data_IF_664239588034
#
_entry.id   IF_664239588034
#
_cell.length_a   1.000
_cell.length_b   1.000
_cell.length_c   1.000
_cell.angle_alpha   90.00
_cell.angle_beta   90.00
_cell.angle_gamma   90.00
#
_symmetry.space_group_name_H-M   'P 1'
#
loop_
_entity.id
_entity.type
_entity.pdbx_description
1 polymer ?
#
# COMPACT_ATOMS: atom_id res chain seq x y z
N UNK A 1 5.04 -10.83 -22.01
CA UNK A 1 4.09 -10.64 -20.79
C UNK A 1 3.75 -9.38 -20.09
N UNK A 2 2.81 -9.04 -20.42
CA UNK A 2 2.58 -7.55 -19.00
C UNK A 2 2.45 -7.84 -17.63
N UNK A 3 3.15 -7.20 -16.90
CA UNK A 3 3.56 -7.20 -15.59
C UNK A 3 2.57 -6.23 -15.16
N UNK A 4 1.84 -5.65 -13.87
CA UNK A 4 1.16 -4.55 -13.39
C UNK A 4 1.47 -4.47 -12.09
N UNK A 5 2.23 -3.31 -11.51
CA UNK A 5 2.28 -3.39 -9.99
C UNK A 5 1.34 -2.45 -9.82
N UNK A 6 0.79 -2.63 -8.60
CA UNK A 6 -0.45 -1.44 -7.78
C UNK A 6 0.43 -1.60 -6.65
N UNK A 7 0.55 -0.30 -6.30
CA UNK A 7 1.12 0.34 -5.01
C UNK A 7 0.43 1.13 -3.99
N UNK A 8 0.13 0.64 -2.85
CA UNK A 8 -1.35 1.29 -1.84
C UNK A 8 -0.51 1.77 -0.84
N UNK A 9 -0.43 3.16 -0.91
CA UNK A 9 0.28 4.16 0.52
C UNK A 9 -1.12 3.91 1.67
N UNK A 10 -0.26 4.27 2.86
CA UNK A 10 -0.56 3.65 4.39
C UNK A 10 -1.32 4.97 4.26
N UNK A 11 -2.37 5.01 5.36
CA UNK A 11 -3.55 6.17 6.19
C UNK A 11 -2.46 7.26 5.72
N UNK A 12 -2.96 8.38 5.72
CA UNK A 12 -2.84 9.69 5.56
C UNK A 12 -1.41 9.81 4.62
N UNK A 13 -1.09 8.76 4.10
CA UNK A 13 0.35 8.93 3.15
C UNK A 13 -0.44 8.65 1.77
N UNK A 14 0.50 9.62 0.61
CA UNK A 14 0.08 9.60 -0.54
C UNK A 14 1.52 9.20 -1.48
N UNK A 15 1.15 9.38 -2.82
CA UNK A 15 2.50 9.45 -3.98
C UNK A 15 3.55 10.34 -2.96
N UNK A 16 3.33 11.19 -2.89
CA UNK A 16 4.65 12.11 -2.26
C UNK A 16 5.25 11.92 -1.30
N UNK A 17 4.95 11.38 -0.57
CA UNK A 17 5.60 10.97 0.60
C UNK A 17 7.19 10.48 0.62
N UNK A 18 7.65 10.26 -0.97
CA UNK A 18 8.80 9.99 -1.11
C UNK A 18 9.91 11.06 -0.20
N UNK A 19 9.77 12.04 -0.07
CA UNK A 19 10.74 13.03 0.69
C UNK A 19 10.29 13.36 2.02
N UNK A 20 9.33 12.80 2.71
CA UNK A 20 8.40 13.00 3.55
C UNK A 20 9.63 12.75 4.90
N UNK A 21 9.54 13.60 5.31
CA UNK A 21 11.10 13.85 7.27
C UNK A 21 10.46 13.03 7.81
N UNK A 22 9.23 12.45 8.48
CA UNK A 22 9.25 11.38 9.23
C UNK A 22 9.66 10.19 9.34
N UNK A 23 10.44 10.05 7.85
CA UNK A 23 10.93 8.63 7.01
C UNK A 23 12.01 8.84 7.13
N UNK A 24 12.80 7.60 7.37
CA UNK A 24 14.66 7.72 6.63
C UNK A 24 14.91 7.99 5.44
N UNK A 25 13.99 7.39 4.62
CA UNK A 25 14.52 7.53 3.35
C UNK A 25 13.29 7.45 2.50
N UNK A 26 11.99 8.39 2.39
CA UNK A 26 10.38 8.39 2.35
C UNK A 26 9.95 7.56 3.24
N UNK A 27 8.62 7.13 2.94
CA UNK A 27 7.47 6.13 3.25
C UNK A 27 7.76 5.21 1.72
N UNK A 28 7.90 3.89 2.70
CA UNK A 28 8.70 3.09 1.85
C UNK A 28 7.73 2.48 0.35
N UNK A 29 6.12 2.61 0.97
CA UNK A 29 5.45 2.26 -0.86
C UNK A 29 5.66 3.04 -1.69
N UNK A 30 5.60 4.54 -1.19
CA UNK A 30 5.25 5.48 -2.31
C UNK A 30 6.98 5.68 -2.68
N UNK A 31 8.00 5.26 -2.23
CA UNK A 31 9.64 5.21 -2.61
C UNK A 31 9.54 4.36 -3.53
N UNK A 32 9.25 3.07 -2.93
CA UNK A 32 9.35 1.59 -4.15
C UNK A 32 8.58 2.51 -5.74
N UNK A 33 7.12 2.63 -5.17
CA UNK A 33 6.70 3.05 -6.50
C UNK A 33 7.33 4.32 -7.32
N UNK A 34 7.73 5.48 -6.83
CA UNK A 34 9.11 6.14 -7.65
C UNK A 34 10.08 5.66 -7.92
N UNK A 35 10.67 4.41 -7.62
CA UNK A 35 11.40 4.17 -7.92
C UNK A 35 11.24 2.74 -9.46
N UNK A 36 10.38 2.21 -9.78
CA UNK A 36 9.63 1.57 -10.95
C UNK A 36 10.02 2.58 -12.13
N UNK A 37 10.96 1.64 -12.75
CA UNK A 37 11.20 2.15 -14.13
C UNK A 37 10.15 2.00 -15.50
N UNK A 38 9.61 1.15 -15.33
CA UNK A 38 8.27 1.04 -16.40
C UNK A 38 7.20 2.41 -16.63
N UNK A 39 6.55 2.42 -17.17
CA UNK A 39 4.90 3.27 -17.43
C UNK A 39 4.44 3.00 -16.70
N UNK A 40 4.25 4.63 -15.91
CA UNK A 40 2.82 4.24 -14.80
C UNK A 40 1.44 4.44 -15.68
N UNK A 41 0.93 4.06 -15.20
CA UNK A 41 -0.83 2.97 -15.71
C UNK A 41 -0.54 1.95 -16.47
N UNK A 42 0.60 2.13 -17.56
CA UNK A 42 1.07 0.58 -17.96
C UNK A 42 1.28 -0.38 -17.49
N UNK A 43 2.66 -0.07 -16.93
CA UNK A 43 3.16 -1.38 -15.69
C UNK A 43 3.20 -0.91 -14.70
N UNK A 44 2.63 -0.11 -14.12
CA UNK A 44 2.84 0.51 -12.61
C UNK A 44 1.57 1.48 -12.45
N UNK A 45 0.55 1.89 -11.06
CA UNK A 45 0.42 2.37 -10.46
C UNK A 45 0.38 2.88 -9.26
N UNK A 46 0.81 4.08 -8.26
CA UNK A 46 0.62 4.50 -7.35
C UNK A 46 -0.95 4.79 -6.49
N UNK A 47 -1.47 4.37 -5.96
CA UNK A 47 -2.69 4.87 -5.08
C UNK A 47 -2.74 5.69 -3.62
N UNK A 48 -2.97 6.45 -3.38
CA UNK A 48 -2.91 7.35 -2.10
C UNK A 48 -3.55 6.80 -0.86
N UNK A 49 -3.28 6.68 0.02
CA UNK A 49 -3.70 5.85 1.20
C UNK A 49 -4.99 6.56 1.52
N UNK A 50 -6.12 5.97 2.27
CA UNK A 50 -7.13 6.24 2.27
C UNK A 50 -7.45 7.25 4.13
N UNK A 51 -7.73 8.53 3.71
CA UNK A 51 -7.50 9.48 4.34
C UNK A 51 -6.53 10.69 4.14
N UNK A 52 -5.98 10.71 3.03
CA UNK A 52 -4.73 11.49 3.00
C UNK A 52 -5.37 12.47 2.23
N UNK A 53 -6.22 13.05 1.83
CA UNK A 53 -7.09 13.99 1.32
C UNK A 53 -7.12 13.39 -0.21
N UNK A 54 -6.33 12.44 -0.72
CA UNK A 54 -7.10 11.84 -2.25
C UNK A 54 -6.00 12.92 -3.27
N UNK A 55 -4.72 13.23 -2.84
CA UNK A 55 -4.40 14.23 -4.15
C UNK A 55 -4.03 13.92 -5.05
N UNK A 56 -4.63 12.75 -5.96
CA UNK A 56 -4.85 11.78 -7.05
C UNK A 56 -5.92 11.82 -7.50
N UNK A 57 -6.94 12.95 -7.04
CA UNK A 57 -8.27 12.40 -7.12
C UNK A 57 -8.76 13.09 -9.02
N UNK A 58 -7.77 13.77 -9.20
CA UNK A 58 -8.02 13.98 -10.81
C UNK A 58 -7.91 12.86 -12.00
N UNK A 59 -6.59 12.09 -11.25
CA UNK A 59 -5.98 10.65 -11.68
C UNK A 59 -7.31 9.67 -11.79
N UNK A 60 -8.26 9.28 -10.76
CA UNK A 60 -8.78 8.33 -10.55
C UNK A 60 -9.80 7.74 -11.28
N UNK A 61 -10.00 6.93 -12.10
CA UNK A 61 -10.37 5.78 -12.85
C UNK A 61 -12.28 6.24 -12.76
N UNK A 62 -12.67 6.22 -11.32
CA UNK A 62 -13.79 6.19 -10.62
C UNK A 62 -14.22 7.89 -10.13
N UNK A 63 -15.53 8.12 -9.71
CA UNK A 63 -15.66 9.11 -8.88
C UNK A 63 -15.38 8.77 -7.06
N UNK A 64 -14.55 9.57 -6.79
CA UNK A 64 -13.85 9.93 -5.55
C UNK A 64 -15.11 10.66 -4.78
N UNK A 65 -15.86 10.18 -3.38
CA UNK A 65 -16.33 11.64 -2.89
C UNK A 65 -15.53 11.64 -1.63
N UNK A 66 -15.39 13.34 -1.05
CA UNK A 66 -14.66 13.93 0.30
C UNK A 66 -15.37 12.99 1.40
N UNK A 67 -14.48 12.75 2.00
CA UNK A 67 -14.79 11.64 3.16
C UNK A 67 -14.22 12.64 4.21
N UNK A 68 -14.78 13.27 5.28
CA UNK A 68 -14.16 13.79 6.58
C UNK A 68 -13.61 13.24 7.19
N UNK A 69 -12.66 13.04 8.39
CA UNK A 69 -12.19 12.72 9.66
C UNK A 69 -12.33 11.36 9.85
N UNK A 70 -14.03 11.90 10.07
CA UNK A 70 -14.82 10.23 11.00
C UNK A 70 -14.73 9.22 9.72
N UNK A 71 -15.32 9.28 8.79
CA UNK A 71 -15.16 8.53 7.72
C UNK A 71 -13.95 7.79 7.26
N UNK A 72 -12.77 8.64 7.30
CA UNK A 72 -11.58 7.31 7.13
C UNK A 72 -11.50 6.53 8.37
N UNK A 73 -11.89 6.69 9.58
CA UNK A 73 -11.49 5.73 10.39
C UNK A 73 -12.45 4.40 10.25
N UNK A 74 -13.87 4.85 9.70
CA UNK A 74 -14.42 3.28 9.49
C UNK A 74 -14.39 2.57 8.15
N UNK A 75 -12.88 3.15 7.52
CA UNK A 75 -12.44 2.40 6.13
C UNK A 75 -13.54 3.03 4.60
N UNK A 76 -13.96 4.16 4.82
CA UNK A 76 -14.44 4.69 3.83
C UNK A 76 -13.91 5.20 2.71
N UNK A 77 -13.49 5.16 1.57
CA UNK A 77 -12.69 5.05 0.27
C UNK A 77 -11.64 3.66 -0.39
N UNK A 78 -11.89 2.63 -0.12
CA UNK A 78 -11.49 1.69 -0.18
C UNK A 78 -11.61 1.20 -1.00
N UNK A 79 -13.02 0.71 -1.32
CA UNK A 79 -13.77 0.63 -2.12
C UNK A 79 -13.67 1.22 -3.53
N UNK A 80 -13.64 2.92 -3.79
CA UNK A 80 -12.86 3.80 -4.65
C UNK A 80 -11.35 3.16 -5.10
N UNK A 81 -10.54 3.15 -4.28
CA UNK A 81 -9.29 2.52 -4.76
C UNK A 81 -9.15 1.49 -5.21
N UNK A 82 -10.20 0.45 -5.09
CA UNK A 82 -10.25 -0.93 -4.98
C UNK A 82 -10.87 -0.66 -6.83
N UNK A 83 -11.93 -0.24 -7.42
CA UNK A 83 -12.53 -0.32 -8.01
C UNK A 83 -11.80 0.90 -9.40
N UNK A 84 -10.98 1.58 -8.84
CA UNK A 84 -9.65 2.41 -9.74
C UNK A 84 -9.08 1.33 -10.32
N UNK A 85 -8.13 0.61 -9.13
CA UNK A 85 -7.17 -0.29 -10.10
C UNK A 85 -7.99 -1.57 -10.69
N UNK A 86 -8.93 -1.88 -10.36
CA UNK A 86 -9.94 -2.70 -11.45
C UNK A 86 -9.70 -1.95 -12.81
N UNK A 87 -10.32 -0.90 -12.67
CA UNK A 87 -10.24 -0.24 -14.11
C UNK A 87 -9.29 -0.02 -14.86
N UNK A 88 -8.26 0.44 -14.25
CA UNK A 88 -6.45 0.70 -14.62
C UNK A 88 -6.39 -0.81 -15.71
N UNK A 89 -6.11 -2.23 -13.85
CA UNK A 89 -6.47 -3.38 -15.04
C UNK A 89 -6.83 -3.85 -15.85
N UNK A 90 -8.68 -3.73 -15.95
CA UNK A 90 -8.73 -3.30 -17.55
C UNK A 90 -8.95 -2.75 -18.58
N UNK A 91 -8.21 -1.59 -18.53
CA UNK A 91 -8.02 -0.49 -19.20
C UNK A 91 -8.94 0.32 -19.79
N UNK A 92 -9.94 0.58 -18.94
CA UNK A 92 -11.28 1.17 -19.27
C UNK A 92 -11.92 1.76 -18.19
N UNK A 93 -12.35 3.41 -18.29
CA UNK A 93 -12.22 4.16 -17.13
C UNK A 93 -14.45 3.74 -17.43
N UNK A 94 -15.06 3.88 -15.97
CA UNK A 94 -15.95 3.91 -16.21
C UNK A 94 -16.60 5.35 -15.67
N UNK A 95 -15.53 6.26 -15.08
CA UNK A 95 -15.46 7.69 -14.63
C UNK A 95 -14.66 8.80 -15.48
N UNK A 96 -15.16 9.48 -16.24
CA UNK A 96 -14.09 10.70 -16.40
C UNK A 96 -14.57 12.08 -15.77
N UNK A 97 -13.61 12.83 -15.31
CA UNK A 97 -13.51 14.33 -14.50
C UNK A 97 -13.51 15.43 -16.43
N UNK A 98 -14.83 15.71 -16.59
CA UNK A 98 -14.72 16.44 -18.05
C UNK A 98 -14.66 17.87 -17.71
N UNK A 99 -15.02 18.45 -16.22
CA UNK A 99 -15.38 19.71 -15.88
C UNK A 99 -13.64 20.50 -15.79
N UNK A 100 -13.33 20.96 -16.27
CA UNK A 100 -12.16 22.14 -15.77
C UNK A 100 -11.92 23.16 -14.44
N UNK A 101 -10.59 22.59 -13.76
CA UNK A 101 -10.60 23.48 -12.19
C UNK A 101 -10.06 24.85 -13.12
N UNK A 102 -9.91 25.76 -12.54
CA UNK A 102 -9.51 27.02 -11.68
C UNK A 102 -8.25 27.24 -12.37
N UNK A 103 -7.17 26.59 -12.12
CA UNK A 103 -5.57 26.28 -12.38
C UNK A 103 -5.92 26.08 -14.18
N UNK A 104 -6.44 25.10 -14.39
CA UNK A 104 -6.63 24.73 -15.73
C UNK A 104 -6.88 25.70 -16.91
N UNK A 105 -8.10 25.96 -16.06
CA UNK A 105 -8.60 26.88 -17.00
C UNK A 105 -7.97 28.29 -17.60
N UNK A 106 -6.99 28.58 -16.44
CA UNK A 106 -5.96 30.27 -16.34
C UNK A 106 -5.07 29.41 -17.21
N UNK A 107 -4.33 28.48 -17.01
CA UNK A 107 -3.39 28.06 -18.00
C UNK A 107 -3.72 28.10 -19.37
N UNK A 108 -4.87 27.07 -19.64
CA UNK A 108 -5.13 27.29 -21.00
C UNK A 108 -5.71 28.86 -22.12
N UNK A 109 -6.57 29.68 -21.00
CA UNK A 109 -6.72 31.05 -21.34
C UNK A 109 -4.70 31.65 -21.42
N UNK A 110 -3.84 31.59 -20.67
CA UNK A 110 -2.72 31.79 -20.79
C UNK A 110 -1.70 31.80 -22.17
N UNK A 111 -2.46 30.04 -22.65
CA UNK A 111 -1.81 29.34 -23.43
C UNK A 111 -2.22 29.70 -24.93
N UNK A 112 -3.56 30.67 -24.69
CA UNK A 112 -3.91 30.77 -26.35
C UNK A 112 -5.21 30.26 -26.77
N UNK A 113 -5.47 29.34 -26.15
CA UNK A 113 -6.20 28.20 -26.38
C UNK A 113 -8.01 28.52 -26.42
N UNK A 114 -8.64 28.11 -27.45
CA UNK A 114 -10.06 28.86 -27.52
C UNK A 114 -10.58 28.09 -26.90
N UNK A 115 -11.19 28.43 -25.82
CA UNK A 115 -12.41 27.24 -24.54
C UNK A 115 -12.90 28.50 -24.19
N UNK A 116 -14.46 28.04 -23.58
CA UNK A 116 -15.64 28.91 -23.52
C UNK A 116 -14.80 29.38 -22.24
N UNK A 117 -16.00 30.59 -21.88
CA UNK A 117 -15.80 31.81 -20.74
C UNK A 117 -16.43 31.18 -19.41
N UNK A 118 -15.92 31.22 -18.20
CA UNK A 118 -15.76 30.84 -16.72
C UNK A 118 -18.21 31.46 -17.14
N UNK A 119 -18.64 30.35 -16.70
CA UNK A 119 -20.31 30.12 -16.55
C UNK A 119 -20.43 30.38 -14.81
N UNK A 120 -20.91 31.55 -14.70
CA UNK A 120 -21.13 31.86 -12.70
C UNK A 120 -22.37 31.88 -12.76
N UNK A 121 -22.87 30.78 -11.59
CA UNK A 121 -24.26 30.53 -11.13
C UNK A 121 -24.56 30.77 -9.75
N UNK A 122 -25.64 31.28 -9.36
CA UNK A 122 -25.89 31.24 -8.17
C UNK A 122 -26.22 32.38 -7.48
N UNK A 123 -26.24 32.81 -6.30
CA UNK A 123 -26.70 34.03 -5.37
C UNK A 123 -25.38 34.89 -5.14
N UNK A 124 -25.43 35.99 -4.22
CA UNK A 124 -24.56 36.90 -4.21
C UNK A 124 -23.78 35.83 -2.56
N UNK A 125 -24.32 35.32 -1.74
CA UNK A 125 -23.43 34.35 -1.01
C UNK A 125 -23.37 33.29 -1.21
N UNK A 126 -23.45 32.48 -2.44
CA UNK A 126 -23.27 31.17 -3.28
C UNK A 126 -23.00 31.19 -4.68
N UNK A 127 -21.46 31.88 -4.95
CA UNK A 127 -21.24 31.78 -6.60
C UNK A 127 -20.95 29.97 -6.74
N UNK A 128 -21.15 29.23 -7.47
CA UNK A 128 -20.66 28.28 -8.28
C UNK A 128 -19.86 28.89 -9.59
N UNK A 129 -18.63 28.58 -9.79
CA UNK A 129 -17.68 28.76 -11.02
C UNK A 129 -17.60 27.51 -11.63
N UNK A 130 -18.20 27.89 -13.28
CA UNK A 130 -17.95 26.26 -13.97
C UNK A 130 -16.76 27.15 -15.13
N UNK A 131 -16.21 26.36 -15.11
CA UNK A 131 -14.91 26.54 -16.22
C UNK A 131 -14.94 26.08 -17.51
N UNK A 132 -15.51 25.28 -17.76
CA UNK A 132 -15.74 24.52 -18.93
C UNK A 132 -15.51 22.91 -19.09
N UNK A 133 -15.32 22.34 -19.97
CA UNK A 133 -14.98 21.04 -20.43
C UNK A 133 -13.99 20.78 -20.80
N UNK A 134 -13.29 19.58 -20.46
CA UNK A 134 -11.95 19.21 -21.13
C UNK A 134 -12.10 18.71 -22.19
N UNK A 135 -11.10 19.35 -23.47
CA UNK A 135 -10.95 18.56 -24.46
C UNK A 135 -10.81 16.70 -24.53
N UNK A 136 -9.80 16.96 -23.82
CA UNK A 136 -9.42 15.62 -23.45
C UNK A 136 -9.22 15.14 -21.92
N UNK A 137 -9.87 14.12 -21.25
CA UNK A 137 -9.58 14.05 -20.17
C UNK A 137 -8.05 13.49 -19.63
N UNK A 138 -7.71 13.35 -18.03
CA UNK A 138 -6.71 12.85 -17.58
C UNK A 138 -7.18 11.00 -17.97
N UNK A 139 -8.14 10.40 -17.50
CA UNK A 139 -8.59 9.70 -17.70
C UNK A 139 -8.10 8.55 -19.18
N UNK A 140 -9.08 9.31 -20.18
CA UNK A 140 -8.67 9.30 -21.72
C UNK A 140 -7.30 8.68 -21.84
N UNK A 141 -6.43 9.97 -21.29
CA UNK A 141 -4.79 9.70 -21.34
C UNK A 141 -4.52 8.85 -21.80
N UNK A 142 -4.49 8.45 -19.92
CA UNK A 142 -4.43 7.15 -18.63
C UNK A 142 -4.83 5.72 -20.08
N UNK A 143 -6.02 5.70 -20.60
CA UNK A 143 -6.58 4.72 -21.24
C UNK A 143 -5.69 4.32 -22.27
N UNK A 144 -5.02 5.54 -22.78
CA UNK A 144 -4.14 5.69 -24.65
C UNK A 144 -3.03 4.82 -23.87
N UNK A 145 -2.22 5.73 -22.64
CA UNK A 145 -1.28 5.10 -22.37
C UNK A 145 -1.37 3.56 -21.91
N UNK A 146 -2.08 3.12 -21.68
CA UNK A 146 -2.34 1.44 -21.48
C UNK A 146 -2.16 0.90 -22.55
N UNK A 147 -3.24 1.03 -23.65
CA UNK A 147 -3.90 0.50 -24.75
C UNK A 147 -2.27 0.53 -25.93
N UNK A 148 -1.76 1.68 -25.71
CA UNK A 148 -0.39 1.53 -26.79
C UNK A 148 1.07 0.39 -25.97
N UNK A 149 0.97 0.72 -24.64
CA UNK A 149 2.23 0.40 -23.86
C UNK A 149 2.08 -1.17 -22.94
N UNK A 150 1.06 -1.70 -23.01
CA UNK A 150 0.88 -3.17 -22.86
C UNK A 150 0.76 -3.64 -23.90
N UNK A 151 1.84 -4.62 -24.31
CA UNK A 151 2.31 -5.27 -25.38
C UNK A 151 1.60 -6.45 -26.19
N UNK A 152 0.92 -7.05 -24.70
CA UNK A 152 0.47 -8.64 -24.47
C UNK A 152 -1.36 -8.08 -24.80
N UNK A 153 -1.58 -6.96 -25.03
CA UNK A 153 -2.96 -6.78 -24.60
C UNK A 153 -3.43 -5.85 -23.34
N UNK A 154 -4.98 -5.96 -22.92
CA UNK A 154 -5.10 -4.68 -22.32
C UNK A 154 -4.93 -4.72 -20.77
N UNK A 155 -5.10 -6.61 -20.75
CA UNK A 155 -5.35 -7.19 -19.60
C UNK A 155 -3.91 -7.03 -19.40
N UNK A 156 -3.56 -7.47 -17.91
CA UNK A 156 -2.11 -8.15 -17.69
C UNK A 156 -1.95 -9.38 -17.63
N UNK A 157 -0.92 -10.16 -17.76
CA UNK A 157 -1.24 -11.30 -17.60
C UNK A 157 -0.27 -11.60 -15.81
N UNK A 158 -0.10 -10.66 -14.91
CA UNK A 158 0.06 -10.86 -14.16
C UNK A 158 -0.09 -9.31 -12.87
N UNK A 159 -0.58 -9.51 -11.54
CA UNK A 159 -0.34 -8.52 -11.05
C UNK A 159 0.71 -8.59 -9.90
N UNK A 160 1.37 -7.75 -9.30
CA UNK A 160 2.04 -7.53 -7.94
C UNK A 160 1.33 -6.31 -7.41
N UNK A 161 0.80 -6.73 -6.10
CA UNK A 161 0.32 -5.52 -4.99
C UNK A 161 1.29 -5.22 -3.99
N UNK A 162 1.46 -4.16 -3.76
CA UNK A 162 2.25 -3.85 -2.48
C UNK A 162 1.40 -3.24 -1.54
N UNK A 163 1.79 -3.09 -0.40
CA UNK A 163 0.72 -1.70 0.30
C UNK A 163 1.13 -2.24 2.15
N UNK A 164 1.01 -1.07 2.66
CA UNK A 164 1.02 -0.65 4.22
C UNK A 164 -0.06 -0.33 4.82
N UNK A 165 -0.22 -0.83 6.02
CA UNK A 165 -1.32 -0.50 6.67
C UNK A 165 -2.67 -0.78 6.14
N UNK A 166 -4.27 0.24 6.00
CA UNK A 166 -5.02 -0.04 5.12
C UNK A 166 -4.57 -0.33 3.82
N UNK A 167 -3.33 0.16 3.08
CA UNK A 167 -3.38 0.08 1.91
C UNK A 167 -2.58 -1.83 2.23
N UNK A 168 -2.30 -1.99 2.53
CA UNK A 168 -2.11 -3.48 2.35
C UNK A 168 -3.34 -4.14 2.58
N UNK A 169 -4.42 -3.83 3.13
CA UNK A 169 -5.58 -4.50 3.19
C UNK A 169 -6.52 -3.91 1.48
N UNK A 170 -6.00 -3.23 1.37
CA UNK A 170 -6.29 -2.85 -0.27
C UNK A 170 -6.01 -3.38 -1.19
N UNK A 171 -4.81 -4.28 -0.83
CA UNK A 171 -4.26 -5.46 -1.57
C UNK A 171 -4.97 -6.57 -1.76
N UNK A 172 -5.54 -6.85 -0.27
CA UNK A 172 -6.34 -7.82 -0.11
C UNK A 172 -7.74 -7.78 -0.90
N UNK A 173 -8.20 -7.10 -0.74
CA UNK A 173 -9.58 -6.43 -1.24
C UNK A 173 -9.64 -6.35 -2.71
N UNK A 174 -8.60 -5.96 -3.25
CA UNK A 174 -8.42 -5.78 -5.06
C UNK A 174 -8.44 -7.68 -5.12
N UNK A 175 -7.00 -8.34 -4.67
CA UNK A 175 -6.88 -9.66 -5.02
C UNK A 175 -8.23 -10.44 -5.24
N UNK A 176 -9.29 -10.21 -4.02
CA UNK A 176 -10.37 -10.72 -4.03
C UNK A 176 -11.85 -10.55 -5.11
N UNK A 177 -11.63 -8.90 -4.99
CA UNK A 177 -12.09 -8.75 -6.06
C UNK A 177 -12.34 -9.15 -7.85
N UNK A 178 -10.63 -9.12 -8.07
CA UNK A 178 -10.12 -9.64 -9.43
C UNK A 178 -10.64 -11.23 -9.12
N UNK A 179 -10.60 -11.81 -8.41
CA UNK A 179 -10.72 -13.43 -7.92
C UNK A 179 -12.79 -13.65 -8.37
N UNK A 180 -13.09 -12.49 -7.98
CA UNK A 180 -14.92 -12.52 -8.44
C UNK A 180 -15.21 -12.22 -9.85
N UNK A 181 -14.27 -11.42 -10.70
CA UNK A 181 -14.31 -11.11 -11.60
C UNK A 181 -14.00 -12.18 -12.54
N UNK A 182 -15.00 -12.37 -13.72
CA UNK A 182 -14.71 -13.30 -14.88
C UNK A 182 -13.76 -12.83 -15.62
N UNK A 183 -13.00 -11.76 -16.16
CA UNK A 183 -12.06 -11.33 -17.29
C UNK A 183 -10.69 -11.79 -16.28
N UNK A 184 -10.42 -11.23 -15.02
CA UNK A 184 -9.70 -10.95 -13.93
C UNK A 184 -9.29 -12.25 -13.21
N UNK A 185 -10.48 -13.09 -13.21
CA UNK A 185 -10.32 -14.40 -12.02
C UNK A 185 -8.83 -15.12 -12.13
N UNK A 186 -8.58 -15.07 -13.60
CA UNK A 186 -7.32 -16.63 -14.10
C UNK A 186 -5.96 -15.50 -13.71
N UNK A 187 -6.05 -14.51 -13.51
CA UNK A 187 -4.70 -13.70 -13.69
C UNK A 187 -3.86 -13.80 -12.07
N UNK A 188 -2.72 -14.68 -11.88
CA UNK A 188 -2.14 -15.01 -11.01
C UNK A 188 -1.74 -13.30 -10.89
N UNK A 189 -1.80 -13.18 -9.25
CA UNK A 189 -1.61 -12.38 -8.17
C UNK A 189 -0.44 -12.73 -7.05
N UNK A 190 0.71 -11.39 -6.91
CA UNK A 190 1.63 -11.42 -5.68
C UNK A 190 1.21 -10.52 -4.82
N UNK A 191 1.43 -10.71 -3.21
CA UNK A 191 0.99 -9.57 -2.85
C UNK A 191 2.00 -9.73 -1.51
N UNK A 192 2.87 -8.39 -1.95
CA UNK A 192 3.89 -7.69 -0.61
C UNK A 192 3.51 -6.61 0.16
N UNK A 193 2.80 -7.08 1.58
CA UNK A 193 2.05 -6.81 2.49
C UNK A 193 3.16 -6.00 3.68
N UNK A 194 2.83 -4.99 4.18
CA UNK A 194 3.40 -3.95 5.72
C UNK A 194 2.32 -3.68 6.81
N UNK A 195 2.58 -5.23 7.37
CA UNK A 195 1.47 -4.68 8.72
C UNK A 195 0.14 -4.54 8.32
N UNK A 196 -0.70 -4.86 7.45
CA UNK A 196 -2.31 -4.83 7.12
C UNK A 196 -2.99 -4.72 8.06
N UNK A 197 -3.29 -3.28 8.47
CA UNK A 197 -4.33 -2.98 9.53
C UNK A 197 -5.40 -2.47 8.64
N UNK A 198 -6.59 -3.54 9.00
CA UNK A 198 -8.49 -2.70 8.40
C UNK A 198 -8.79 -1.71 9.21
N UNK A 199 -8.43 -1.26 10.77
CA UNK A 199 -8.76 -0.88 11.91
C UNK A 199 -10.51 -1.43 12.39
N UNK A 200 -10.68 -0.68 13.31
CA UNK A 200 -12.00 -1.50 14.41
C UNK A 200 -13.11 -2.38 13.85
N UNK A 201 -13.31 -3.33 13.91
CA UNK A 201 -14.63 -3.73 13.25
C UNK A 201 -14.46 -4.24 11.58
N UNK A 202 -13.32 -4.03 11.25
CA UNK A 202 -13.60 -4.67 9.41
C UNK A 202 -12.70 -5.39 8.91
N UNK A 203 -13.16 -6.77 9.72
CA UNK A 203 -12.77 -8.17 9.46
C UNK A 203 -13.83 -8.87 8.97
N UNK A 204 -14.17 -8.29 7.56
CA UNK A 204 -15.01 -9.30 6.88
C UNK A 204 -14.00 -9.70 5.91
N UNK A 205 -14.99 -10.88 5.29
CA UNK A 205 -14.01 -11.87 4.51
C UNK A 205 -13.03 -11.64 3.42
N UNK A 206 -14.04 -10.96 2.59
CA UNK A 206 -12.58 -9.58 1.78
C UNK A 206 -11.61 -8.45 1.95
N UNK A 207 -11.03 -8.92 3.12
CA UNK A 207 -10.26 -8.44 4.41
C UNK A 207 -9.43 -9.29 4.37
N UNK A 208 -9.84 -10.61 5.19
CA UNK A 208 -8.69 -11.20 5.77
C UNK A 208 -8.77 -12.57 5.39
N UNK A 209 -9.78 -12.82 4.37
CA UNK A 209 -8.96 -14.34 3.35
C UNK A 209 -8.47 -14.09 2.03
N UNK A 210 -7.86 -15.04 1.39
CA UNK A 210 -7.51 -14.54 0.07
C UNK A 210 -7.51 -15.67 -0.77
N UNK A 211 -8.10 -15.39 -2.13
CA UNK A 211 -8.40 -16.44 -2.93
C UNK A 211 -7.49 -17.18 -3.92
N UNK A 212 -7.38 -18.54 -4.46
CA UNK A 212 -6.73 -19.22 -5.48
C UNK A 212 -5.93 -18.50 -6.66
N UNK A 213 -6.43 -17.13 -7.07
CA UNK A 213 -5.88 -16.35 -7.78
C UNK A 213 -4.33 -15.83 -6.81
N UNK A 214 -4.17 -15.82 -5.56
CA UNK A 214 -3.09 -15.24 -5.18
C UNK A 214 -2.20 -16.54 -5.37
N UNK A 215 -0.86 -16.47 -5.69
CA UNK A 215 0.17 -17.12 -5.97
C UNK A 215 0.74 -17.33 -4.96
N UNK A 216 1.42 -15.78 -4.43
CA UNK A 216 2.38 -15.79 -3.39
C UNK A 216 2.01 -14.69 -2.43
N UNK A 217 1.89 -14.75 -1.21
CA UNK A 217 1.74 -13.64 0.09
C UNK A 217 3.10 -13.47 0.82
N UNK A 218 3.66 -12.47 0.93
CA UNK A 218 4.99 -11.92 1.62
C UNK A 218 3.99 -10.69 2.68
N UNK A 219 4.62 -10.90 4.22
CA UNK A 219 3.96 -10.25 4.74
C UNK A 219 5.41 -9.71 5.80
N UNK A 220 5.09 -8.63 5.95
CA UNK A 220 6.11 -8.31 7.28
C UNK A 220 5.01 -7.60 8.47
N UNK A 221 5.61 -7.89 9.86
CA UNK A 221 4.69 -7.53 11.01
C UNK A 221 5.53 -6.71 12.11
N UNK A 222 4.86 -5.64 12.22
CA UNK A 222 5.03 -4.99 13.34
C UNK A 222 5.29 -5.22 14.92
N UNK A 223 6.59 -6.02 15.82
CA UNK A 223 6.06 -6.52 16.81
C UNK A 223 5.70 -6.33 17.88
N UNK A 224 6.19 -4.33 18.33
CA UNK A 224 6.17 -3.74 18.97
C UNK A 224 5.43 -2.33 18.91
N UNK A 225 3.73 -2.82 18.14
CA UNK A 225 2.79 -1.58 18.30
C UNK A 225 2.03 -2.29 18.76
N UNK A 226 0.94 -1.08 19.84
CA UNK A 226 0.25 -1.64 21.20
C UNK A 226 -1.16 -0.57 20.59
N UNK A 227 -0.99 0.22 19.67
CA UNK A 227 -2.36 0.98 19.24
C UNK A 227 -3.77 0.11 19.36
N UNK A 228 -4.50 0.44 20.22
CA UNK A 228 -5.85 -0.49 20.12
C UNK A 228 -6.22 0.47 18.80
N UNK A 229 -6.99 -0.80 17.65
CA UNK A 229 -7.23 -0.77 16.75
C UNK A 229 -6.24 -0.88 15.69
N UNK A 230 -5.17 -1.72 15.82
CA UNK A 230 -4.12 -1.42 14.96
C UNK A 230 -3.82 -3.10 14.67
N UNK A 231 -4.98 -4.10 15.21
CA UNK A 231 -4.81 -4.97 14.73
C UNK A 231 -4.43 -5.60 13.60
N UNK A 232 -3.29 -6.23 13.43
CA UNK A 232 -3.01 -6.39 11.71
C UNK A 232 -3.43 -7.48 11.40
N UNK A 233 -3.71 -7.80 9.98
CA UNK A 233 -4.45 -9.24 9.27
C UNK A 233 -3.33 -10.07 8.78
N UNK A 234 -3.43 -11.18 9.29
CA UNK A 234 -2.80 -12.78 8.31
C UNK A 234 -3.76 -13.13 8.21
N UNK A 235 -3.35 -13.02 6.67
CA UNK A 235 -4.94 -13.62 6.03
C UNK A 235 -5.14 -15.01 6.13
N UNK A 236 -5.56 -15.83 5.84
CA UNK A 236 -6.56 -16.92 5.56
C UNK A 236 -6.17 -17.19 4.15
N UNK A 237 -5.12 -18.07 3.90
CA UNK A 237 -4.99 -17.92 2.04
C UNK A 237 -5.29 -19.45 1.57
N UNK A 238 -5.58 -19.33 0.19
CA UNK A 238 -6.06 -21.00 -0.33
C UNK A 238 -4.81 -21.65 -0.63
N UNK A 239 -5.47 -23.12 -0.28
CA UNK A 239 -4.21 -24.42 -0.77
C UNK A 239 -3.10 -23.77 -2.14
N UNK A 240 -2.18 -24.17 -1.60
CA UNK A 240 -1.58 -23.68 -2.79
C UNK A 240 -0.73 -22.37 -3.12
N UNK A 241 -1.12 -21.25 -2.48
CA UNK A 241 -0.47 -20.07 -2.24
C UNK A 241 0.53 -19.81 -1.20
N UNK A 242 1.74 -19.83 -1.83
CA UNK A 242 2.94 -19.51 -0.90
C UNK A 242 3.09 -18.45 -0.03
N UNK A 243 3.42 -18.54 1.36
CA UNK A 243 2.27 -17.90 2.55
C UNK A 243 4.39 -17.48 3.49
N UNK A 244 4.49 -16.27 3.53
CA UNK A 244 5.81 -15.78 3.95
C UNK A 244 5.32 -14.70 4.73
N UNK A 245 6.03 -14.88 6.09
CA UNK A 245 5.56 -14.01 7.01
C UNK A 245 6.64 -13.95 8.14
N UNK A 246 6.72 -12.48 8.29
CA UNK A 246 8.26 -12.12 9.56
C UNK A 246 7.77 -10.92 10.41
N UNK A 247 8.49 -11.13 11.14
CA UNK A 247 7.76 -10.29 12.37
C UNK A 247 9.61 -9.18 12.60
N UNK A 248 9.00 -8.01 12.67
CA UNK A 248 10.28 -6.90 12.56
C UNK A 248 10.08 -5.62 13.53
N UNK A 249 11.43 -5.78 13.92
CA UNK A 249 10.88 -4.83 15.81
C UNK A 249 10.77 -3.42 15.37
N UNK A 250 9.44 -2.81 16.65
CA UNK A 250 9.25 -1.37 15.96
C UNK A 250 7.56 -1.53 15.93
N UNK A 251 7.18 -0.19 15.83
CA UNK A 251 5.52 -0.07 15.47
C UNK A 251 5.29 -0.11 14.36
N UNK A 252 4.07 0.41 14.11
CA UNK A 252 3.54 0.09 12.69
C UNK A 252 3.98 1.09 11.31
N UNK A 253 4.46 2.04 11.91
CA UNK A 253 5.28 2.95 10.90
C UNK A 253 6.64 2.65 10.67
N UNK A 254 7.44 2.09 11.87
CA UNK A 254 8.75 1.90 11.69
C UNK A 254 8.96 0.39 10.83
N UNK A 255 8.38 -0.27 10.74
CA UNK A 255 8.77 -1.47 9.27
C UNK A 255 8.03 -0.79 7.85
N UNK A 256 7.52 0.78 8.17
CA UNK A 256 7.42 1.47 6.28
C UNK A 256 8.43 2.47 6.54
N UNK A 257 10.03 2.89 7.74
CA UNK A 257 10.62 3.17 7.58
C UNK A 257 10.68 4.79 8.16
N UNK A 258 9.35 4.63 9.11
CA UNK A 258 9.60 5.84 10.45
C UNK A 258 11.16 5.21 11.37
N UNK A 259 11.83 6.37 11.74
CA UNK A 259 13.08 5.54 12.48
C UNK A 259 13.47 6.70 13.60
N UNK A 260 12.31 7.09 14.16
CA UNK A 260 11.83 8.10 15.36
C UNK A 260 11.54 6.77 16.76
N UNK A 261 12.11 7.34 17.61
CA UNK A 261 12.02 6.40 18.98
C UNK A 261 10.63 6.07 19.44
N UNK A 262 9.75 6.81 19.08
CA UNK A 262 8.48 6.53 19.52
C UNK A 262 7.66 5.88 17.71
N UNK A 263 8.21 5.85 17.08
CA UNK A 263 7.69 5.04 15.73
C UNK A 263 6.67 6.15 14.97
N UNK A 264 6.34 7.33 14.72
CA UNK A 264 5.80 8.33 14.85
C UNK A 264 6.39 9.59 14.29
N UNK A 265 7.20 10.31 15.23
CA UNK A 265 7.99 11.57 14.50
C UNK A 265 9.19 11.70 15.39
N UNK A 266 10.56 12.42 15.21
CA UNK A 266 11.51 12.75 16.04
C UNK A 266 12.36 12.40 15.09
N UNK A 267 13.33 12.26 15.91
CA UNK A 267 15.18 11.68 15.55
C UNK A 267 15.37 10.38 14.59
N UNK A 268 15.85 10.15 13.55
CA UNK A 268 15.47 9.16 12.81
C UNK A 268 16.72 8.32 13.53
N UNK A 269 16.74 7.32 14.26
CA UNK A 269 17.75 6.80 15.49
C UNK A 269 17.43 5.26 15.03
N UNK A 270 16.43 4.68 14.56
CA UNK A 270 15.72 3.51 14.44
C UNK A 270 15.73 2.96 12.83
N UNK A 271 16.40 3.32 11.83
CA UNK A 271 16.08 3.22 10.29
C UNK A 271 16.53 1.99 10.07
N UNK A 272 17.05 0.72 10.67
CA UNK A 272 16.87 -0.44 10.64
C UNK A 272 15.63 -1.39 9.91
N UNK A 273 15.20 -1.11 10.66
CA UNK A 273 13.43 -2.22 10.74
C UNK A 273 13.08 -1.23 8.87
N UNK A 274 12.88 -0.58 8.70
CA UNK A 274 12.65 0.20 7.26
C UNK A 274 13.42 -0.58 6.27
N UNK A 275 14.86 -0.22 6.46
CA UNK A 275 15.70 -0.64 5.66
C UNK A 275 15.94 -2.62 5.39
N UNK A 276 15.41 -3.11 6.29
CA UNK A 276 15.45 -4.40 6.13
C UNK A 276 14.27 -4.82 5.22
N UNK A 277 13.11 -4.26 5.47
CA UNK A 277 11.54 -4.40 5.04
C UNK A 277 11.47 -3.96 3.24
N UNK A 278 12.40 -2.59 3.40
CA UNK A 278 12.83 -2.33 2.00
C UNK A 278 13.72 -3.08 1.16
N UNK A 279 14.62 -3.32 1.48
CA UNK A 279 15.10 -4.27 0.61
C UNK A 279 14.86 -5.88 0.28
N UNK A 280 13.69 -6.60 0.97
CA UNK A 280 13.10 -7.51 0.63
C UNK A 280 11.68 -7.46 -0.05
N UNK A 281 11.30 -5.85 0.03
CA UNK A 281 10.26 -5.67 -1.06
C UNK A 281 10.76 -5.33 -2.49
N UNK A 282 12.05 -5.04 -2.38
CA UNK A 282 13.12 -4.78 -3.79
C UNK A 282 12.81 -5.71 -4.59
N UNK A 283 13.82 -7.06 -3.86
CA UNK A 283 13.91 -8.35 -3.67
C UNK A 283 12.70 -9.30 -4.77
N UNK A 284 11.61 -9.09 -3.81
CA UNK A 284 10.44 -9.77 -3.98
C UNK A 284 9.67 -9.21 -5.72
N UNK A 285 9.62 -7.88 -5.45
CA UNK A 285 9.54 -6.91 -6.69
C UNK A 285 10.36 -7.37 -8.10
N UNK A 286 11.42 -7.56 -7.72
CA UNK A 286 12.44 -7.63 -9.02
C UNK A 286 12.30 -9.36 -9.37
N UNK A 287 12.49 -10.12 -8.79
CA UNK A 287 11.65 -11.61 -8.33
C UNK A 287 10.29 -11.57 -9.45
N UNK A 288 9.32 -10.81 -8.92
CA UNK A 288 8.22 -10.94 -9.53
C UNK A 288 8.45 -10.30 -10.68
N UNK A 289 9.60 -9.68 -11.71
CA UNK A 289 9.14 -9.61 -12.68
C UNK A 289 9.51 -7.72 -13.18
N UNK A 290 9.08 -6.98 -11.74
CA UNK A 290 9.27 -5.65 -11.61
C UNK A 290 11.57 -5.04 -12.17
N UNK A 291 11.20 -3.98 -12.79
CA UNK A 291 12.02 -3.11 -13.32
C UNK A 291 12.42 -1.91 -12.11
N UNK A 292 13.40 -2.07 -10.94
CA UNK A 292 13.10 -0.60 -10.33
C UNK A 292 14.84 -0.36 -10.24
N UNK A 293 15.01 0.86 -9.99
CA UNK A 293 15.72 2.04 -9.97
C UNK A 293 16.27 2.11 -8.66
N UNK A 294 17.68 2.39 -8.07
CA UNK A 294 17.70 3.12 -6.70
C UNK A 294 17.54 2.05 -5.91
N UNK A 295 17.51 0.24 -5.50
CA UNK A 295 17.50 -0.64 -5.15
C UNK A 295 18.65 -0.64 -3.65
N UNK A 296 18.48 -0.92 -2.41
CA UNK A 296 19.54 -0.91 -1.34
C UNK A 296 20.53 -1.96 -1.82
N UNK A 297 20.23 -2.74 -2.25
CA UNK A 297 21.22 -3.75 -2.83
C UNK A 297 22.06 -4.59 -1.73
N UNK A 298 21.13 -4.73 -0.56
CA UNK A 298 22.08 -4.93 0.49
C UNK A 298 22.44 -6.54 0.20
N UNK A 299 23.65 -6.47 0.95
CA UNK A 299 24.38 -8.03 1.04
C UNK A 299 23.74 -8.87 2.15
N UNK A 300 24.66 -10.34 2.52
CA UNK A 300 24.48 -10.81 3.42
C UNK A 300 24.40 -10.56 4.70
N UNK A 301 25.61 -9.82 4.66
CA UNK A 301 26.79 -9.29 5.87
C UNK A 301 26.14 -7.64 5.97
N UNK A 302 25.56 -7.20 5.30
CA UNK A 302 24.55 -5.83 5.45
C UNK A 302 23.33 -6.47 6.22
N UNK A 303 22.52 -7.41 5.98
CA UNK A 303 21.45 -8.12 6.68
C UNK A 303 21.47 -8.66 8.10
N UNK A 304 22.70 -9.18 8.32
CA UNK A 304 23.77 -9.51 9.33
C UNK A 304 23.54 -8.61 10.49
N UNK A 305 24.08 -7.56 9.42
CA UNK A 305 24.67 -6.14 10.88
C UNK A 305 23.15 -5.39 10.98
N UNK A 306 22.26 -5.21 10.21
CA UNK A 306 21.05 -4.83 10.23
C UNK A 306 20.19 -5.62 11.61
N UNK A 307 20.14 -6.55 11.36
CA UNK A 307 19.47 -7.67 12.69
C UNK A 307 20.09 -7.66 13.84
N UNK A 308 21.58 -7.43 13.95
CA UNK A 308 22.34 -7.21 14.71
C UNK A 308 21.98 -5.80 15.52
N UNK A 309 21.89 -4.76 15.03
CA UNK A 309 21.76 -3.58 15.22
C UNK A 309 20.22 -3.63 15.91
N UNK A 310 19.44 -4.14 15.19
CA UNK A 310 18.16 -4.25 16.03
C UNK A 310 18.02 -5.00 17.11
N UNK A 311 18.69 -6.11 17.30
CA UNK A 311 18.10 -6.67 18.84
C UNK A 311 19.29 -5.91 19.68
N UNK A 312 20.65 -5.07 19.22
CA UNK A 312 21.29 -4.40 20.11
C UNK A 312 20.50 -3.39 20.59
N UNK A 313 19.26 -2.58 19.93
CA UNK A 313 18.73 -1.98 20.35
C UNK A 313 17.38 -2.33 21.00
N UNK A 314 17.04 -3.51 20.91
CA UNK A 314 15.68 -4.16 21.58
C UNK A 314 14.91 -3.39 22.82
N UNK A 315 15.55 -2.84 23.68
CA UNK A 315 14.81 -2.16 24.68
C UNK A 315 14.53 -0.87 24.19
N UNK A 316 14.88 -0.48 22.89
CA UNK A 316 14.24 1.16 22.43
C UNK A 316 13.09 0.72 22.12
N UNK A 317 12.73 -0.46 21.01
CA UNK A 317 11.73 -1.31 20.61
C UNK A 317 10.78 -1.41 21.50
N UNK A 318 11.14 -2.07 22.99
CA UNK A 318 9.94 -2.49 24.16
C UNK A 318 9.63 -0.83 24.68
N UNK A 319 10.57 0.26 25.01
CA UNK A 319 9.82 1.46 25.11
C UNK A 319 8.67 1.85 24.42
N UNK A 320 8.36 1.67 22.78
CA UNK A 320 7.80 2.01 21.92
C UNK A 320 5.74 1.06 22.23
N UNK A 321 6.08 0.29 23.47
CA UNK A 321 4.60 -0.05 23.39
C UNK A 321 3.82 0.58 24.67
N UNK A 322 4.74 1.99 24.83
CA UNK A 322 3.90 3.00 25.56
C UNK A 322 3.40 3.76 24.78
N UNK A 323 3.51 3.59 23.64
CA UNK A 323 2.61 4.42 22.75
C UNK A 323 2.10 4.68 21.96
N UNK A 324 0.29 5.38 21.35
CA UNK A 324 -0.79 4.81 20.67
C UNK A 324 -0.55 5.60 19.77
N UNK A 325 -1.52 5.68 18.86
CA UNK A 325 -1.73 6.43 17.83
C UNK A 325 -3.51 6.65 17.96
N UNK A 326 -4.00 5.81 18.45
CA UNK A 326 -5.49 6.01 19.22
C UNK A 326 -5.77 6.35 20.50
N UNK A 327 -4.78 6.94 21.44
CA UNK A 327 -4.51 7.05 23.21
C UNK A 327 -5.01 6.02 23.99
N UNK A 328 -5.34 5.00 23.50
CA UNK A 328 -5.20 3.40 24.34
C UNK A 328 -4.57 2.89 23.41
N UNK A 329 -3.55 1.71 24.50
CA UNK A 329 -2.65 0.65 24.10
C UNK A 329 -3.46 -0.57 24.66
N UNK A 330 -3.31 -1.79 23.92
CA UNK A 330 -3.73 -2.99 23.92
C UNK A 330 -2.31 -3.90 24.22
N UNK A 331 -2.55 -4.85 25.56
CA UNK A 331 -1.54 -5.21 25.80
C UNK A 331 -2.67 -6.93 26.09
N UNK A 332 -2.11 -7.81 25.15
CA UNK A 332 -2.42 -8.88 25.53
C UNK A 332 -1.53 -9.93 26.35
N UNK A 333 -1.83 -10.50 27.06
CA UNK A 333 -0.47 -11.66 27.78
C UNK A 333 1.19 -10.87 27.54
N UNK A 334 1.41 -9.72 26.99
CA UNK A 334 2.80 -9.30 26.90
C UNK A 334 3.02 -8.52 25.49
N UNK A 335 2.02 -9.32 25.10
CA UNK A 335 2.27 -9.77 23.01
C UNK A 335 1.25 -8.34 22.43
N UNK A 336 1.62 -8.42 21.07
CA UNK A 336 0.59 -7.60 20.13
C UNK A 336 -0.46 -8.80 19.99
N UNK A 337 -1.82 -8.13 20.10
CA UNK A 337 -2.83 -8.92 19.82
C UNK A 337 -3.13 -8.44 17.90
N UNK A 338 -3.16 -9.69 16.81
CA UNK A 338 -3.13 -9.91 15.49
C UNK A 338 -4.46 -10.61 15.32
N UNK A 339 -4.91 -10.68 14.17
CA UNK A 339 -6.36 -11.55 13.83
C UNK A 339 -5.41 -12.39 12.31
N UNK A 340 -5.36 -13.44 12.91
CA UNK A 340 -5.28 -14.83 12.18
C UNK A 340 -6.83 -15.37 11.53
N UNK A 341 -6.67 -14.70 9.80
CA UNK A 341 -8.15 -14.48 9.34
C UNK A 341 -8.98 -13.65 10.04
N UNK A 342 -10.24 -13.71 10.82
CA UNK A 342 -11.19 -13.19 11.63
C UNK A 342 -11.38 -13.30 13.00
N UNK A 343 -10.40 -14.50 13.13
CA UNK A 343 -9.87 -14.80 14.94
C UNK A 343 -8.24 -14.17 15.71
N UNK A 344 -8.61 -13.32 16.54
CA UNK A 344 -8.18 -12.66 17.39
C UNK A 344 -6.61 -13.88 17.96
N UNK A 345 -5.70 -13.62 17.97
CA UNK A 345 -4.93 -14.53 18.51
C UNK A 345 -3.64 -13.44 18.78
N UNK A 346 -2.53 -14.05 19.89
CA UNK A 346 -0.96 -13.48 20.16
C UNK A 346 -0.40 -13.75 19.36
N UNK A 347 0.53 -12.68 18.99
CA UNK A 347 1.64 -12.63 17.56
C UNK A 347 2.35 -13.89 17.74
N UNK A 348 3.17 -14.55 18.35
CA UNK A 348 4.06 -15.44 18.54
C UNK A 348 3.28 -16.71 18.39
N UNK A 349 1.85 -16.85 18.02
CA UNK A 349 0.89 -18.40 17.97
C UNK A 349 1.37 -18.88 16.65
N UNK A 350 1.31 -17.51 15.57
CA UNK A 350 1.57 -17.56 14.66
C UNK A 350 2.35 -17.91 13.68
N UNK A 351 2.55 -19.22 13.65
CA UNK A 351 4.01 -20.23 13.30
C UNK A 351 2.82 -21.61 12.34
N UNK A 352 3.71 -22.12 11.99
CA UNK A 352 3.22 -23.21 11.19
C UNK A 352 3.76 -23.89 10.02
N UNK A 353 3.78 -24.91 9.75
CA UNK A 353 4.11 -25.88 8.48
C UNK A 353 3.70 -25.04 7.11
N UNK A 354 2.38 -24.26 7.10
CA UNK A 354 1.36 -23.57 6.51
C UNK A 354 2.47 -21.92 6.08
N UNK A 355 3.51 -21.61 6.81
CA UNK A 355 4.50 -20.53 5.98
C UNK A 355 5.67 -21.10 6.09
N UNK A 356 6.16 -20.70 5.18
CA UNK A 356 8.11 -20.73 4.94
C UNK A 356 8.61 -19.34 5.32
N UNK A 357 9.48 -19.23 6.58
CA UNK A 357 9.62 -20.25 7.07
C UNK A 357 8.15 -20.74 8.05
N UNK A 358 8.75 -21.81 9.05
CA UNK A 358 7.44 -22.49 9.96
C UNK A 358 7.62 -21.43 11.00
N UNK A 359 8.52 -21.15 11.20
CA UNK A 359 8.87 -20.02 12.54
C UNK A 359 7.36 -19.19 12.65
N UNK A 360 7.52 -18.43 10.99
CA UNK A 360 6.31 -17.42 10.99
C UNK A 360 6.72 -16.23 11.67
N UNK A 361 5.99 -15.55 12.84
CA UNK A 361 5.74 -14.64 13.74
C UNK A 361 6.85 -14.25 14.75
N UNK A 362 7.47 -15.64 14.49
CA UNK A 362 8.73 -16.05 15.78
C UNK A 362 10.16 -15.98 15.15
N UNK A 363 10.22 -15.76 13.83
CA UNK A 363 11.32 -15.50 12.85
C UNK A 363 12.31 -14.71 13.28
N UNK A 364 13.35 -15.03 13.47
CA UNK A 364 14.09 -14.44 14.05
C UNK A 364 14.72 -13.42 12.93
N UNK A 365 15.22 -11.91 13.24
CA UNK A 365 15.91 -11.27 12.28
C UNK A 365 17.77 -11.39 12.14
N UNK A 366 17.97 -11.93 13.53
CA UNK A 366 19.47 -12.60 13.07
C UNK A 366 19.50 -14.18 11.90
N UNK A 367 18.48 -14.49 11.77
CA UNK A 367 18.09 -15.95 10.97
C UNK A 367 18.34 -15.08 9.67
N UNK A 368 18.98 -14.73 8.87
CA UNK A 368 19.17 -14.09 7.45
C UNK A 368 18.85 -15.08 6.71
N UNK A 369 19.27 -16.43 6.80
CA UNK A 369 18.71 -17.99 6.12
C UNK A 369 17.65 -17.94 6.31
N UNK A 370 17.01 -17.78 7.00
CA UNK A 370 15.26 -17.99 6.87
C UNK A 370 14.42 -17.23 6.10
N UNK A 371 15.20 -15.85 5.73
CA UNK A 371 14.59 -14.78 4.86
C UNK A 371 15.01 -15.52 2.98
N UNK A 372 15.70 -16.39 2.60
CA UNK A 372 15.89 -17.22 1.16
C UNK A 372 14.97 -17.68 0.61
N UNK A 373 13.89 -17.65 1.51
CA UNK A 373 12.65 -18.09 1.00
C UNK A 373 11.97 -16.86 -0.24
N UNK A 374 12.07 -15.99 0.07
CA UNK A 374 11.93 -14.77 -0.63
C UNK A 374 13.10 -14.18 -1.57
N UNK A 375 13.89 -14.60 -1.70
CA UNK A 375 15.21 -14.21 -2.30
C UNK A 375 14.74 -14.56 -4.03
#
# INVERSE_FOLDING_TARGET
>A
MTVLTIFFCGTGSTKFDTTNENYWDGELVSTLASHHLGREFAEWIVVDGPGSGNLQADDLFTKSEEYGLSGTLFGKGWEQNVQHAINIIKGQCDWQREQLTEEEYSRLKAAGIPIEDVKVEGSWFWRKYNYGDRSVTQQALQEQIIKTFRKDGVIPTQVNLVGWSRGGISCHMLANAMFKDSELKNIPVNIFAIDPVPGISNFQDDKVKLGANVKEYVGFYARDERSKGFCCVIPQTATGTQTHIYPIPGRHATVSGNASPDGVSGPKTLAEPGRFVRHFAEVCLQRWGVQLDKSLNLTHADLQNLGKAMVDAEAKYRLMHNYSYTYFTELDQGERYVSLGSKGVNFSTVKGTVYAPATGLTTSVLDVAAYQHIC
#
